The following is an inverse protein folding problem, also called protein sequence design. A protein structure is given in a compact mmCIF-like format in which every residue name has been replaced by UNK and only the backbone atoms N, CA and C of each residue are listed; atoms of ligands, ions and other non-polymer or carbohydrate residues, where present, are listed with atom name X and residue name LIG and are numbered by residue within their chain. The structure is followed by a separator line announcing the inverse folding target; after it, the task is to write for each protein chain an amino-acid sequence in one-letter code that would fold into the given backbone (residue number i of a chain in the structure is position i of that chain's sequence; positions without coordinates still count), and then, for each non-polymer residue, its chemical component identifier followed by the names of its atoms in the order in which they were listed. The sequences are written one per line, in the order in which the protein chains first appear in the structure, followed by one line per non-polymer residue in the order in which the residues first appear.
data_IF_782061491049
#
_entry.id   IF_782061491049
#
_cell.length_a   1.000
_cell.length_b   1.000
_cell.length_c   1.000
_cell.angle_alpha   90.00
_cell.angle_beta   90.00
_cell.angle_gamma   90.00
#
_symmetry.space_group_name_H-M   'P 1'
#
loop_
_entity.id
_entity.type
_entity.pdbx_description
1 polymer ?
#
# COMPACT_ATOMS: atom_id res chain seq x y z
N UNK A 1 37.65 -22.05 -17.32
CA UNK A 1 36.77 -21.03 -18.15
C UNK A 1 35.15 -21.65 -18.05
N UNK A 2 34.41 -21.39 -16.82
CA UNK A 2 33.28 -22.24 -16.33
C UNK A 2 32.49 -21.28 -15.45
N UNK A 3 32.56 -20.31 -15.15
CA UNK A 3 32.13 -19.43 -14.14
C UNK A 3 31.10 -18.48 -14.82
N UNK A 4 31.41 -18.21 -16.26
CA UNK A 4 30.87 -16.76 -17.30
C UNK A 4 29.53 -17.64 -17.47
N UNK A 5 29.00 -19.20 -17.65
CA UNK A 5 27.71 -19.39 -18.01
C UNK A 5 26.57 -19.16 -16.87
N UNK A 6 27.00 -19.73 -15.92
CA UNK A 6 25.86 -19.51 -14.64
C UNK A 6 25.29 -18.86 -14.21
N UNK A 7 26.35 -17.06 -14.41
CA UNK A 7 25.81 -15.84 -13.90
C UNK A 7 24.88 -15.56 -15.04
N UNK A 8 24.95 -15.97 -16.28
CA UNK A 8 23.80 -15.49 -17.09
C UNK A 8 22.27 -16.14 -16.88
N UNK A 9 22.76 -17.39 -16.47
CA UNK A 9 21.16 -18.08 -16.66
C UNK A 9 20.59 -17.59 -14.89
N UNK A 10 21.17 -17.35 -14.15
CA UNK A 10 20.43 -16.48 -12.92
C UNK A 10 19.29 -15.34 -13.38
N UNK A 11 20.59 -14.88 -14.09
CA UNK A 11 19.36 -13.26 -14.82
C UNK A 11 18.48 -13.47 -15.80
N UNK A 12 18.54 -14.51 -16.40
CA UNK A 12 16.69 -14.57 -16.93
C UNK A 12 15.76 -14.73 -15.87
N UNK A 13 15.46 -15.25 -14.90
CA UNK A 13 14.66 -16.10 -13.41
C UNK A 13 14.16 -14.62 -12.85
N UNK A 14 14.83 -13.34 -13.01
CA UNK A 14 14.33 -12.21 -12.72
C UNK A 14 13.40 -11.34 -13.30
N UNK A 15 13.45 -11.21 -15.26
CA UNK A 15 12.20 -10.87 -15.95
C UNK A 15 11.57 -11.48 -15.90
N UNK A 16 11.11 -12.77 -15.52
CA UNK A 16 9.75 -13.13 -15.92
C UNK A 16 8.46 -13.62 -14.36
N UNK A 17 8.89 -12.10 -13.77
CA UNK A 17 8.31 -12.67 -12.89
C UNK A 17 7.62 -10.60 -12.71
N UNK A 18 7.10 -10.29 -13.57
CA UNK A 18 5.52 -9.40 -13.66
C UNK A 18 4.69 -10.32 -14.47
N UNK A 19 3.96 -11.02 -14.12
CA UNK A 19 2.52 -11.27 -14.29
C UNK A 19 1.52 -10.61 -13.90
N UNK A 20 1.25 -9.38 -14.74
CA UNK A 20 0.51 -8.79 -14.61
C UNK A 20 -1.19 -9.55 -14.12
N UNK A 21 -1.11 -9.10 -12.78
CA UNK A 21 -2.73 -9.61 -11.71
C UNK A 21 -3.48 -9.04 -12.71
N UNK A 22 -4.75 -10.14 -13.22
CA UNK A 22 -5.76 -9.42 -13.88
C UNK A 22 -6.34 -8.20 -13.23
N UNK A 23 -6.70 -7.01 -14.03
CA UNK A 23 -7.24 -5.48 -13.30
C UNK A 23 -8.73 -6.50 -12.73
N UNK A 24 -8.58 -6.50 -11.09
CA UNK A 24 -9.95 -6.43 -10.29
C UNK A 24 -10.51 -5.22 -10.48
N UNK A 25 -11.87 -5.53 -11.20
CA UNK A 25 -12.77 -4.25 -11.16
C UNK A 25 -13.07 -4.55 -9.50
N UNK A 26 -12.54 -3.04 -9.10
CA UNK A 26 -12.74 -2.77 -7.88
C UNK A 26 -14.27 -1.54 -8.30
N UNK A 27 -15.10 -2.19 -7.79
CA UNK A 27 -16.76 -1.46 -7.49
C UNK A 27 -16.66 -2.09 -5.89
N UNK A 28 -15.69 -1.96 -5.14
CA UNK A 28 -15.74 -2.01 -4.01
C UNK A 28 -15.11 0.08 -3.79
N UNK A 29 -16.20 1.02 -3.33
CA UNK A 29 -15.39 2.07 -3.05
C UNK A 29 -14.56 1.66 -1.53
N UNK A 30 -13.44 1.16 -2.20
CA UNK A 30 -12.62 0.47 -1.06
C UNK A 30 -11.76 1.36 0.04
N UNK A 31 -12.64 0.74 1.13
CA UNK A 31 -12.22 1.57 2.60
C UNK A 31 -11.21 1.20 2.85
N UNK A 32 -10.18 2.38 2.63
CA UNK A 32 -9.12 2.31 2.43
C UNK A 32 -8.22 2.91 4.44
N UNK A 33 -7.91 2.13 4.68
CA UNK A 33 -7.70 2.14 6.27
C UNK A 33 -5.46 2.33 6.18
N UNK A 34 -5.22 3.44 6.71
CA UNK A 34 -4.00 4.04 6.80
C UNK A 34 -3.55 4.17 8.32
N UNK A 35 -2.14 3.42 8.37
CA UNK A 35 -2.09 3.63 10.08
C UNK A 35 -0.61 4.66 10.12
N UNK A 36 -0.97 5.27 10.78
CA UNK A 36 0.34 6.36 10.71
C UNK A 36 1.15 6.04 12.09
N UNK A 37 2.25 5.99 11.65
CA UNK A 37 3.22 5.33 13.12
C UNK A 37 4.47 6.61 13.74
N UNK A 38 4.41 6.81 14.79
CA UNK A 38 5.66 7.45 15.42
C UNK A 38 6.97 7.18 15.13
N UNK A 39 8.06 7.73 15.19
CA UNK A 39 9.72 7.41 15.18
C UNK A 39 9.53 6.06 16.01
N UNK A 40 8.93 5.29 16.78
CA UNK A 40 9.34 4.38 17.56
C UNK A 40 8.63 3.51 16.53
N UNK A 41 7.83 3.53 15.83
CA UNK A 41 7.04 2.58 15.29
C UNK A 41 5.74 2.25 15.90
N UNK A 42 5.29 2.65 17.04
CA UNK A 42 4.08 2.92 17.57
C UNK A 42 2.88 3.62 16.81
N UNK A 43 0.93 2.85 16.32
CA UNK A 43 0.62 3.54 15.74
C UNK A 43 0.09 5.10 16.62
N UNK A 44 0.32 6.24 16.23
CA UNK A 44 -0.40 7.42 16.41
C UNK A 44 -2.07 7.67 15.97
N UNK A 45 -1.95 7.49 14.85
CA UNK A 45 -3.44 8.13 14.27
C UNK A 45 -4.10 6.89 13.20
N UNK A 46 -4.73 6.90 13.14
CA UNK A 46 -5.56 6.13 12.05
C UNK A 46 -6.47 6.79 11.10
N UNK A 47 -5.86 6.75 9.52
CA UNK A 47 -6.60 7.35 8.59
C UNK A 47 -7.92 6.18 7.17
N UNK A 48 -8.56 6.88 7.46
CA UNK A 48 -9.54 6.34 6.71
C UNK A 48 -10.00 7.12 5.62
N UNK A 49 -10.15 6.29 4.46
CA UNK A 49 -10.59 7.28 3.09
C UNK A 49 -11.61 6.41 2.38
N UNK A 50 -12.84 7.02 2.57
CA UNK A 50 -14.04 6.60 1.91
C UNK A 50 -14.65 7.22 1.01
N UNK A 51 -15.24 7.14 0.17
CA UNK A 51 -16.31 7.66 -0.70
C UNK A 51 -15.60 9.54 -0.88
N UNK A 52 -14.55 9.66 -1.66
CA UNK A 52 -13.78 11.34 -1.24
C UNK A 52 -13.70 11.55 -0.10
N UNK A 53 -14.06 11.02 1.07
CA UNK A 53 -13.83 11.66 1.93
C UNK A 53 -12.31 10.92 2.90
N UNK A 54 -12.06 11.96 4.10
CA UNK A 54 -10.42 11.27 4.32
C UNK A 54 -11.13 11.38 6.34
N UNK A 55 -11.36 10.62 7.35
CA UNK A 55 -11.41 10.74 8.72
C UNK A 55 -10.72 10.28 9.24
N UNK A 56 -9.66 11.42 10.23
CA UNK A 56 -8.22 11.10 10.94
C UNK A 56 -8.94 10.86 12.63
N UNK A 57 -8.40 9.79 13.00
CA UNK A 57 -8.78 8.96 14.37
C UNK A 57 -7.53 8.95 15.27
N UNK A 58 -7.51 9.49 16.17
CA UNK A 58 -6.48 9.28 17.48
C UNK A 58 -6.11 8.11 17.46
N UNK A 59 -5.19 7.38 18.18
CA UNK A 59 -4.74 5.60 18.55
C UNK A 59 -5.92 4.94 19.25
N UNK A 60 -6.82 5.78 20.07
CA UNK A 60 -7.96 5.70 20.84
C UNK A 60 -9.42 5.29 20.49
N UNK A 61 -9.19 5.66 18.85
CA UNK A 61 -10.41 5.52 17.65
C UNK A 61 -11.55 7.22 18.01
N UNK A 62 -11.22 7.91 18.30
CA UNK A 62 -11.63 9.33 18.59
C UNK A 62 -11.69 9.95 17.04
N UNK A 63 -12.46 10.95 16.86
CA UNK A 63 -11.97 11.68 15.63
C UNK A 63 -11.11 12.51 15.82
N UNK A 64 -10.52 12.99 14.97
CA UNK A 64 -9.53 14.58 15.47
C UNK A 64 -9.98 15.12 14.12
N UNK A 65 -10.23 14.58 13.31
CA UNK A 65 -10.60 15.66 11.88
C UNK A 65 -11.45 14.73 10.75
N UNK A 66 -11.75 15.57 9.73
CA UNK A 66 -12.81 14.87 8.70
C UNK A 66 -12.27 15.98 7.65
N UNK A 67 -11.89 15.33 6.05
CA UNK A 67 -11.89 16.33 5.33
C UNK A 67 -12.71 15.67 4.05
N UNK A 68 -12.62 16.45 2.53
CA UNK A 68 -13.08 16.02 1.18
C UNK A 68 -11.74 15.99 0.83
N UNK A 69 -11.70 15.10 -0.11
CA UNK A 69 -10.72 14.47 -1.31
C UNK A 69 -11.12 15.25 -2.48
N UNK A 70 -10.66 16.83 -2.85
CA UNK A 70 -10.29 17.65 -3.84
C UNK A 70 -9.73 16.24 -4.62
N UNK A 71 -10.24 16.24 -6.09
CA UNK A 71 -9.69 15.23 -7.26
C UNK A 71 -9.71 16.98 -8.15
#
# INVERSE_FOLDING_TARGET
MTIKSVVVSILCIIIAGCASLPPVKDEQTERQMIDIYDNKGNVREHVIIKDNHITIYDKDWNTKGYGKVQK
#
